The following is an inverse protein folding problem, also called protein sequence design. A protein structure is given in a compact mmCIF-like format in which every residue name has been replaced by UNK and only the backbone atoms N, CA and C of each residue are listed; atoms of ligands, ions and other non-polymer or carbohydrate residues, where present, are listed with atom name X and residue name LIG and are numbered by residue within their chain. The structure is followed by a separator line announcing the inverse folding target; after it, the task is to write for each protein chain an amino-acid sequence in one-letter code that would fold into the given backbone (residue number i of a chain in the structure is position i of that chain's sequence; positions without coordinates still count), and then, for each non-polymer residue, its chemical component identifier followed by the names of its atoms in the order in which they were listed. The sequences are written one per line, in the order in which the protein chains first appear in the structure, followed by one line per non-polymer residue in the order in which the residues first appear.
data_IF_345240877723
#
_entry.id   IF_345240877723
#
_cell.length_a   1.000
_cell.length_b   1.000
_cell.length_c   1.000
_cell.angle_alpha   90.00
_cell.angle_beta   90.00
_cell.angle_gamma   90.00
#
_symmetry.space_group_name_H-M   'P 1'
#
loop_
_entity.id
_entity.type
_entity.pdbx_description
1 polymer ?
#
# COMPACT_ATOMS: atom_id res chain seq x y z
N UNK A 1 -17.73 10.41 7.77
CA UNK A 1 -19.21 10.62 6.57
C UNK A 1 -19.13 9.29 5.92
N UNK A 2 -20.45 8.52 5.62
CA UNK A 2 -20.58 7.73 4.71
C UNK A 2 -19.95 7.64 3.67
N UNK A 3 -19.03 6.64 2.94
CA UNK A 3 -18.74 6.91 1.42
C UNK A 3 -18.90 5.47 0.64
N UNK A 4 -18.74 5.75 -0.51
CA UNK A 4 -18.92 4.21 -1.36
C UNK A 4 -18.14 3.25 -0.92
N UNK A 5 -18.32 2.29 -0.41
CA UNK A 5 -18.17 0.69 -0.18
C UNK A 5 -17.18 0.27 -1.20
N UNK A 6 -15.90 -0.21 -0.65
CA UNK A 6 -15.09 -0.79 -1.55
C UNK A 6 -14.77 -1.78 -2.22
N UNK A 7 -14.37 -2.49 -3.19
CA UNK A 7 -14.67 -3.98 -3.82
C UNK A 7 -13.78 -4.43 -4.62
N UNK A 8 -13.70 -5.98 -4.64
CA UNK A 8 -12.44 -6.25 -5.34
C UNK A 8 -12.69 -6.47 -7.06
N UNK A 9 -11.75 -5.89 -7.56
CA UNK A 9 -11.45 -4.84 -8.87
C UNK A 9 -12.24 -3.49 -9.21
N UNK A 10 -12.37 -2.96 -7.61
CA UNK A 10 -12.85 -1.02 -8.03
C UNK A 10 -11.55 -0.51 -8.18
N UNK A 11 -11.08 0.70 -9.18
CA UNK A 11 -10.05 1.48 -9.28
C UNK A 11 -9.58 2.27 -8.46
N UNK A 12 -8.08 2.42 -8.15
CA UNK A 12 -7.13 2.88 -6.96
C UNK A 12 -6.71 4.25 -8.30
N UNK A 13 -6.22 5.40 -6.90
CA UNK A 13 -5.75 6.57 -8.06
C UNK A 13 -4.42 6.64 -8.95
N UNK A 14 -3.71 4.93 -9.01
CA UNK A 14 -2.54 4.52 -9.55
C UNK A 14 -2.88 4.03 -10.89
N UNK A 15 -4.17 4.41 -11.29
CA UNK A 15 -4.96 3.17 -12.43
C UNK A 15 -4.53 1.82 -12.62
N UNK A 16 -5.04 0.98 -11.37
CA UNK A 16 -4.85 -0.12 -11.09
C UNK A 16 -5.65 -0.73 -10.49
N UNK A 17 -7.07 -1.78 -10.95
CA UNK A 17 -7.90 -2.09 -10.00
C UNK A 17 -7.22 -2.76 -8.48
N UNK A 18 -8.24 -2.72 -7.55
CA UNK A 18 -7.79 -3.39 -6.08
C UNK A 18 -8.08 -5.15 -6.71
N UNK A 19 -6.59 -5.75 -6.75
CA UNK A 19 -6.22 -7.04 -6.99
C UNK A 19 -5.41 -6.87 -6.38
N UNK A 20 -4.21 -8.14 -6.36
CA UNK A 20 -4.95 -9.78 -6.71
C UNK A 20 -5.13 -10.39 -5.19
N UNK A 21 -5.30 -9.11 -4.24
CA UNK A 21 -6.39 -9.66 -2.99
C UNK A 21 -7.75 -10.04 -3.40
N UNK A 22 -8.53 -11.35 -2.66
CA UNK A 22 -9.49 -12.00 -3.50
C UNK A 22 -10.74 -10.90 -2.97
N UNK A 23 -10.61 -10.18 -1.88
CA UNK A 23 -11.77 -9.88 -0.95
C UNK A 23 -12.30 -10.88 -0.02
N UNK A 24 -13.63 -10.33 0.68
CA UNK A 24 -13.97 -11.30 1.26
C UNK A 24 -14.48 -12.42 0.84
N UNK A 25 -14.80 -13.58 1.67
CA UNK A 25 -15.46 -14.77 0.21
C UNK A 25 -16.83 -15.55 0.87
N UNK A 26 -17.06 -14.43 1.89
CA UNK A 26 -18.54 -14.10 2.29
C UNK A 26 -19.72 -13.05 2.44
N UNK A 27 -19.04 -12.31 2.39
CA UNK A 27 -19.50 -10.80 1.98
C UNK A 27 -19.66 -9.72 1.01
N UNK A 28 -20.76 -10.01 0.48
CA UNK A 28 -20.56 -9.33 -1.21
C UNK A 28 -21.23 -7.75 -1.23
N UNK A 29 -21.01 -7.46 -1.72
CA UNK A 29 -21.17 -5.54 -1.74
C UNK A 29 -21.10 -5.03 -3.26
N UNK A 30 -22.87 -5.15 -3.68
CA UNK A 30 -23.64 -5.37 -5.16
C UNK A 30 -22.41 -6.24 -6.01
N UNK A 31 -22.92 -7.45 -5.45
CA UNK A 31 -22.50 -8.98 -5.66
C UNK A 31 -20.85 -9.44 -6.18
N UNK A 32 -20.08 -8.04 -5.75
CA UNK A 32 -18.73 -8.27 -5.73
C UNK A 32 -18.03 -8.70 -4.28
N UNK A 33 -16.63 -9.48 -4.16
CA UNK A 33 -16.47 -9.74 -2.70
C UNK A 33 -16.01 -8.20 -1.96
N UNK A 34 -16.23 -8.24 -0.85
CA UNK A 34 -16.05 -6.83 -0.27
C UNK A 34 -14.89 -6.60 0.10
N UNK A 35 -13.98 -5.06 0.28
CA UNK A 35 -12.60 -5.17 0.14
C UNK A 35 -12.29 -4.53 1.96
N UNK A 36 -11.10 -5.08 2.31
CA UNK A 36 -11.00 -5.38 3.63
C UNK A 36 -9.57 -4.70 4.04
N UNK A 37 -9.47 -3.78 4.87
CA UNK A 37 -7.94 -2.99 5.81
C UNK A 37 -7.44 -3.80 6.37
N UNK A 38 -6.11 -3.29 7.19
CA UNK A 38 -5.70 -3.61 8.59
C UNK A 38 -6.36 -3.17 9.16
N UNK A 39 -5.95 -3.54 10.88
CA UNK A 39 -6.40 -2.87 11.57
C UNK A 39 -5.76 -1.56 12.26
N UNK A 40 -5.99 -0.63 12.70
CA UNK A 40 -5.46 0.42 13.64
C UNK A 40 -3.99 0.35 13.89
N UNK A 41 -3.43 -0.66 14.87
CA UNK A 41 -2.47 -1.73 14.97
C UNK A 41 -1.55 -1.84 13.74
N UNK A 42 -2.06 -2.49 13.20
CA UNK A 42 -0.99 -3.42 11.85
C UNK A 42 -0.87 -2.40 11.24
N UNK A 43 -2.03 -0.48 10.80
CA UNK A 43 -1.79 0.43 10.30
C UNK A 43 -0.86 0.89 11.02
N UNK A 44 -0.87 1.45 12.42
CA UNK A 44 0.39 2.13 12.96
C UNK A 44 1.71 1.26 12.77
N UNK A 45 2.03 -0.12 12.47
CA UNK A 45 3.66 -0.63 12.82
C UNK A 45 3.85 -0.93 11.19
N UNK A 46 2.85 -0.56 10.51
CA UNK A 46 3.04 -0.47 8.91
C UNK A 46 3.65 1.14 8.29
N UNK A 47 3.15 1.80 8.91
CA UNK A 47 3.44 3.17 9.33
C UNK A 47 5.07 3.96 9.23
N UNK A 48 5.42 2.94 10.65
CA UNK A 48 6.30 2.74 11.43
C UNK A 48 7.60 1.95 10.74
N UNK A 49 7.23 1.04 9.96
CA UNK A 49 7.97 0.83 8.65
C UNK A 49 8.01 1.41 7.65
N UNK A 50 7.46 2.21 7.37
CA UNK A 50 7.67 2.67 5.61
C UNK A 50 8.50 4.19 6.08
N UNK A 51 8.57 4.52 7.65
CA UNK A 51 8.99 5.65 7.85
C UNK A 51 10.46 5.43 8.11
N UNK A 52 10.48 4.86 8.29
CA UNK A 52 12.39 3.73 8.75
C UNK A 52 12.62 3.67 7.15
N UNK A 53 11.94 2.98 6.27
CA UNK A 53 12.54 2.78 5.25
C UNK A 53 12.51 3.87 4.01
N UNK A 54 11.77 4.88 4.03
CA UNK A 54 11.62 5.84 3.72
C UNK A 54 12.99 7.14 4.15
N UNK A 55 13.22 7.03 5.37
CA UNK A 55 14.50 8.06 5.70
C UNK A 55 15.92 7.03 5.51
N UNK A 56 15.86 5.99 5.68
CA UNK A 56 16.84 5.27 4.54
C UNK A 56 17.19 5.43 3.21
N UNK A 57 16.17 5.48 2.78
CA UNK A 57 16.24 5.55 1.12
C UNK A 57 17.02 7.18 1.08
N UNK A 58 16.13 8.26 1.73
CA UNK A 58 16.23 10.02 1.58
C UNK A 58 18.02 9.92 2.15
N UNK A 59 18.28 9.17 3.23
CA UNK A 59 19.94 9.07 3.48
C UNK A 59 21.07 8.80 2.88
N UNK A 60 20.31 7.48 2.26
CA UNK A 60 21.29 6.95 0.97
C UNK A 60 21.55 7.86 -0.48
N UNK A 61 20.36 8.31 -0.60
CA UNK A 61 20.40 9.63 -1.68
C UNK A 61 21.31 10.82 -1.63
N UNK A 62 21.24 11.09 -0.29
CA UNK A 62 22.03 12.34 0.38
C UNK A 62 23.27 12.19 0.04
N UNK A 63 23.85 10.93 0.19
CA UNK A 63 24.65 10.14 0.38
C UNK A 63 25.33 10.09 -1.67
N UNK A 64 24.64 9.53 -2.24
CA UNK A 64 25.22 9.42 -3.54
C UNK A 64 25.01 10.76 -4.07
N UNK A 65 23.92 11.84 -3.84
CA UNK A 65 25.05 13.45 -4.13
C UNK A 65 25.85 13.73 -3.63
N UNK A 66 26.58 13.94 -2.58
CA UNK A 66 27.43 14.35 -2.07
C UNK A 66 29.35 13.66 -2.92
N UNK A 67 28.80 12.70 -3.27
CA UNK A 67 30.08 12.10 -4.34
C UNK A 67 29.85 12.00 -5.57
N UNK A 68 29.02 12.68 -6.27
CA UNK A 68 28.26 12.88 -7.93
C UNK A 68 29.39 13.16 -8.74
N UNK A 69 30.12 12.32 -9.52
CA UNK A 69 30.65 12.93 -10.78
C UNK A 69 32.28 12.80 -10.06
N UNK A 70 32.31 11.83 -8.83
CA UNK A 70 33.75 11.29 -7.92
C UNK A 70 33.91 9.61 -8.72
N UNK A 71 35.24 9.31 -8.61
CA UNK A 71 35.23 7.50 -8.68
C UNK A 71 33.95 7.02 -8.01
N UNK A 72 33.57 7.28 -6.52
CA UNK A 72 32.93 6.81 -5.74
C UNK A 72 31.19 6.60 -6.10
N UNK A 73 31.29 7.86 -6.99
CA UNK A 73 29.50 7.66 -7.88
C UNK A 73 28.92 5.95 -8.02
N UNK A 74 29.55 5.05 -8.41
CA UNK A 74 28.85 4.16 -9.29
C UNK A 74 28.56 3.09 -8.11
N UNK A 75 29.28 3.13 -6.65
CA UNK A 75 29.02 2.30 -5.51
C UNK A 75 28.20 3.30 -4.37
N UNK A 76 27.99 4.39 -4.56
CA UNK A 76 26.70 4.97 -3.78
C UNK A 76 25.64 4.75 -4.80
N UNK A 77 25.38 4.65 -6.22
CA UNK A 77 24.23 4.86 -6.81
C UNK A 77 23.67 3.27 -6.79
N UNK A 78 24.76 2.50 -6.35
CA UNK A 78 24.52 0.64 -6.15
C UNK A 78 23.79 0.61 -4.39
N UNK A 79 24.30 1.17 -3.85
CA UNK A 79 24.02 1.75 -2.27
C UNK A 79 22.54 2.17 -2.29
N UNK A 80 21.70 2.99 -3.08
CA UNK A 80 20.54 3.73 -3.10
C UNK A 80 19.55 2.06 -3.55
N UNK A 81 19.85 1.29 -4.75
CA UNK A 81 19.32 0.72 -5.12
C UNK A 81 19.25 -0.56 -4.21
N UNK A 82 20.22 -0.65 -3.53
CA UNK A 82 20.55 -1.86 -2.24
C UNK A 82 19.39 -1.47 -1.44
N UNK A 83 19.25 0.05 -0.93
CA UNK A 83 18.25 0.11 0.61
C UNK A 83 16.80 0.44 -0.33
N UNK A 84 16.88 0.72 -1.31
CA UNK A 84 15.54 0.61 -1.95
C UNK A 84 15.08 -0.85 -1.95
N UNK A 85 15.97 -1.81 -2.69
CA UNK A 85 15.40 -3.16 -2.80
C UNK A 85 14.99 -4.07 -1.49
N UNK A 86 16.12 -3.84 -0.16
CA UNK A 86 15.94 -4.06 1.14
C UNK A 86 14.27 -3.47 1.83
N UNK A 87 13.85 -2.57 1.32
CA UNK A 87 13.13 -1.49 1.82
C UNK A 87 11.75 -2.13 1.64
N UNK A 88 11.69 -2.27 -0.22
CA UNK A 88 10.57 -3.26 -0.24
C UNK A 88 10.23 -4.79 0.56
N UNK A 89 11.42 -5.48 0.16
CA UNK A 89 11.25 -6.55 1.05
C UNK A 89 11.20 -6.59 2.16
N UNK A 90 11.86 -5.32 3.36
CA UNK A 90 10.69 -5.53 4.75
C UNK A 90 9.18 -4.97 4.31
N UNK A 91 8.84 -4.41 3.79
CA UNK A 91 7.49 -3.60 3.61
C UNK A 91 6.66 -4.80 3.38
N UNK A 92 7.04 -5.87 1.97
CA UNK A 92 6.50 -6.82 1.33
C UNK A 92 6.20 -7.87 1.99
N UNK A 93 7.62 -8.53 3.36
CA UNK A 93 7.55 -9.55 4.75
C UNK A 93 6.29 -8.84 5.53
N UNK A 94 6.29 -7.62 6.14
CA UNK A 94 5.41 -7.10 6.54
C UNK A 94 3.74 -7.10 6.08
N UNK A 95 3.53 -6.99 5.31
CA UNK A 95 1.83 -6.64 4.07
C UNK A 95 1.84 -8.51 4.11
N UNK A 96 2.72 -9.14 4.17
CA UNK A 96 2.58 -10.48 3.97
C UNK A 96 2.11 -11.48 4.48
N UNK A 97 2.31 -10.91 6.30
CA UNK A 97 1.92 -11.41 7.33
C UNK A 97 0.94 -10.70 7.85
N UNK A 98 -0.25 -9.64 6.74
CA UNK A 98 -1.36 -9.67 7.18
C UNK A 98 -2.32 -10.36 6.51
N UNK A 99 -3.31 -10.61 6.87
CA UNK A 99 -4.76 -11.14 6.68
C UNK A 99 -5.29 -10.11 5.91
N UNK A 100 -5.31 -8.93 5.63
CA UNK A 100 -5.75 -8.01 4.87
C UNK A 100 -5.78 -8.03 3.36
N UNK A 101 -6.66 -7.36 2.74
CA UNK A 101 -7.18 -8.14 1.24
C UNK A 101 -5.56 -6.80 0.44
N UNK A 102 -4.83 -7.50 -0.40
CA UNK A 102 -3.31 -6.85 -1.00
C UNK A 102 -3.76 -6.43 -2.71
N UNK A 103 -3.08 -5.04 -2.93
CA UNK A 103 -3.59 -4.62 -3.83
C UNK A 103 -1.91 -4.74 -4.46
N UNK A 104 -1.72 -4.78 -5.82
CA UNK A 104 -0.63 -5.20 -6.64
C UNK A 104 -0.33 -3.94 -7.21
N UNK A 105 0.44 -2.87 -7.15
CA UNK A 105 0.82 -1.62 -8.19
C UNK A 105 2.12 -1.67 -8.70
N UNK A 106 2.07 -2.00 -9.96
CA UNK A 106 3.07 -2.23 -10.84
C UNK A 106 3.59 -0.83 -11.46
N UNK A 107 3.14 0.22 -10.71
CA UNK A 107 4.04 1.72 -11.05
C UNK A 107 5.48 1.80 -10.62
N UNK A 108 6.03 2.21 -11.35
CA UNK A 108 7.99 2.19 -11.13
C UNK A 108 8.25 3.58 -10.02
N UNK A 109 9.07 3.20 -8.91
CA UNK A 109 9.68 4.52 -8.10
C UNK A 109 11.18 4.15 -9.10
N UNK A 110 11.55 4.49 -9.76
CA UNK A 110 12.66 4.72 -11.06
C UNK A 110 12.38 3.34 -11.57
N UNK A 111 13.34 2.23 -10.83
CA UNK A 111 13.10 0.85 -11.63
C UNK A 111 12.38 0.09 -10.89
N UNK A 112 12.44 0.40 -9.70
CA UNK A 112 11.63 -0.69 -8.80
C UNK A 112 10.11 -0.34 -8.64
N UNK A 113 9.13 -1.30 -8.44
CA UNK A 113 7.42 -1.52 -8.64
C UNK A 113 7.41 -0.71 -7.01
N UNK A 114 5.77 -0.31 -7.50
CA UNK A 114 5.37 0.59 -5.88
C UNK A 114 5.36 -0.80 -5.06
N UNK A 115 4.98 -2.33 -5.71
CA UNK A 115 4.77 -3.34 -5.37
C UNK A 115 3.19 -3.84 -4.40
N UNK A 116 3.24 -4.42 -3.67
CA UNK A 116 2.19 -4.93 -2.31
C UNK A 116 1.35 -4.03 -1.48
N UNK A 117 0.28 -3.56 -1.65
CA UNK A 117 -0.21 -2.53 -0.52
C UNK A 117 -1.67 -2.93 0.08
N UNK A 118 -1.81 -2.35 1.51
CA UNK A 118 -2.78 -2.34 1.98
C UNK A 118 -4.02 -1.58 2.40
N UNK A 119 -4.87 -1.06 2.65
CA UNK A 119 -5.61 -0.55 2.90
C UNK A 119 -5.32 0.27 4.89
N UNK A 120 -5.10 0.92 5.15
CA UNK A 120 -4.59 1.33 6.12
C UNK A 120 -5.51 2.35 7.57
N UNK A 121 -6.68 2.81 6.78
CA UNK A 121 -7.12 4.12 7.20
C UNK A 121 -8.93 3.34 6.59
N UNK A 122 -9.00 2.22 6.77
CA UNK A 122 -10.97 1.66 6.83
C UNK A 122 -11.82 2.26 7.57
N UNK A 123 -13.31 1.22 7.80
CA UNK A 123 -13.63 2.05 8.34
C UNK A 123 -13.12 1.74 9.98
N UNK A 124 -13.54 2.68 11.10
CA UNK A 124 -13.60 2.40 12.43
C UNK A 124 -15.11 1.93 12.99
N UNK A 125 -15.94 1.32 12.61
CA UNK A 125 -17.27 1.02 13.48
C UNK A 125 -17.63 -0.29 12.19
N UNK A 126 -17.15 0.02 11.35
CA UNK A 126 -17.50 -1.52 10.42
C UNK A 126 -16.35 -2.60 9.83
N UNK A 127 -16.62 -3.58 10.28
CA UNK A 127 -15.90 -5.09 10.22
C UNK A 127 -16.22 -5.92 9.07
N UNK A 128 -15.81 -6.03 8.38
CA UNK A 128 -16.06 -7.67 7.32
C UNK A 128 -15.20 -8.80 7.52
N UNK A 129 -15.47 -10.12 8.51
CA UNK A 129 -14.23 -10.85 8.68
C UNK A 129 -13.73 -10.80 9.24
N UNK A 130 -14.04 -9.56 11.09
CA UNK A 130 -13.19 -8.78 11.55
C UNK A 130 -11.59 -8.16 11.23
N UNK A 131 -12.21 -7.59 9.77
CA UNK A 131 -11.13 -7.01 9.45
C UNK A 131 -12.04 -5.27 8.70
N UNK A 132 -11.27 -3.93 8.84
CA UNK A 132 -11.90 -2.93 8.07
C UNK A 132 -12.40 -2.96 6.95
N UNK A 133 -13.81 -2.31 6.83
CA UNK A 133 -14.94 -2.70 5.72
C UNK A 133 -13.79 -1.03 5.00
N UNK A 134 -13.35 -1.47 3.39
CA UNK A 134 -12.74 -0.09 2.85
C UNK A 134 -13.92 0.50 2.18
N UNK A 135 -13.31 1.60 1.94
CA UNK A 135 -14.42 2.85 1.43
C UNK A 135 -13.47 3.52 -0.01
N UNK A 136 -14.48 4.40 -0.67
CA UNK A 136 -13.25 5.92 -1.67
C UNK A 136 -12.55 6.12 -0.65
N UNK A 137 -11.53 7.02 -1.07
CA UNK A 137 -10.60 7.50 -0.81
C UNK A 137 -9.80 7.33 0.69
N UNK A 138 -10.21 5.82 1.35
CA UNK A 138 -9.38 5.22 2.22
C UNK A 138 -8.22 4.93 1.08
N UNK A 139 -6.73 4.81 2.16
CA UNK A 139 -5.50 4.96 1.82
C UNK A 139 -4.43 3.81 1.72
N UNK A 140 -4.40 3.07 0.71
CA UNK A 140 -3.67 2.04 0.43
C UNK A 140 -2.15 2.54 0.31
N UNK A 141 -1.53 1.92 1.77
CA UNK A 141 -0.18 1.77 2.18
C UNK A 141 0.86 0.97 1.17
N UNK A 142 1.54 0.93 0.03
CA UNK A 142 1.95 0.53 -0.75
C UNK A 142 3.41 0.19 -0.70
N UNK A 143 4.67 -0.11 -0.61
CA UNK A 143 5.90 -0.59 -0.18
C UNK A 143 6.94 0.26 -0.29
N UNK A 144 6.80 1.34 -1.51
CA UNK A 144 7.23 2.84 -1.74
C UNK A 144 6.72 4.05 -1.92
N UNK A 145 5.15 3.76 -1.71
CA UNK A 145 4.28 5.13 -2.25
C UNK A 145 2.88 4.95 -1.29
N UNK A 146 1.84 5.76 -1.25
CA UNK A 146 0.52 5.58 -0.89
C UNK A 146 -0.23 6.31 -2.32
N UNK A 147 -1.20 5.53 -2.66
CA UNK A 147 -2.49 5.34 -3.13
C UNK A 147 -3.39 5.47 -2.80
N UNK A 148 -4.61 5.51 -2.95
CA UNK A 148 -5.96 5.96 -2.62
C UNK A 148 -7.07 5.16 -3.65
N UNK A 149 -8.21 4.37 -3.29
CA UNK A 149 -9.21 3.82 -3.64
C UNK A 149 -9.89 4.82 -4.23
N UNK A 150 -10.26 4.74 -5.45
CA UNK A 150 -10.69 6.09 -6.43
C UNK A 150 -12.59 5.68 -6.96
N UNK A 151 -12.51 4.26 -6.65
CA UNK A 151 -14.07 3.93 -7.01
C UNK A 151 -14.52 3.05 -6.10
N UNK A 152 -15.98 2.98 -6.04
CA UNK A 152 -16.11 1.91 -5.20
C UNK A 152 -17.84 1.70 -5.44
N UNK A 153 -18.54 1.14 -4.56
CA UNK A 153 -20.42 0.78 -5.27
C UNK A 153 -20.74 1.59 -4.85
N UNK A 154 -21.61 1.73 -6.13
CA UNK A 154 -22.66 3.15 -6.30
C UNK A 154 -24.05 3.15 -5.47
N UNK A 155 -24.39 2.06 -4.98
CA UNK A 155 -25.41 1.34 -3.83
C UNK A 155 -25.17 1.45 -2.32
N UNK A 156 -24.16 0.75 -2.18
CA UNK A 156 -23.63 0.78 -0.95
C UNK A 156 -22.43 1.99 -0.30
N UNK A 157 -22.79 2.48 1.01
CA UNK A 157 -22.42 2.98 1.59
C UNK A 157 -21.93 2.74 3.23
N UNK A 158 -20.39 2.64 3.09
CA UNK A 158 -19.61 2.54 4.54
C UNK A 158 -19.32 3.73 5.41
N UNK A 159 -19.99 3.99 6.77
CA UNK A 159 -19.45 4.81 8.07
C UNK A 159 -18.01 4.91 7.98
#
# INVERSE_FOLDING_TARGET
MKKPAARLGDMTAHGTPLTPGLGSQNVFIGKIPAWRGVSPAQAAQLTNTFNQGMNAIAQSQIEALAVKGTPASPAAEAKVVTTIATTVQMMTQLISSFTADKHLCPLLYGVVPHGSGVVIDGSSTVFINNLAACRVGDTIQETLSVNKIAAGCPTVTIG
#
